data_IF_290895719184
#
_entry.id   IF_290895719184
#
_cell.length_a   1.000
_cell.length_b   1.000
_cell.length_c   1.000
_cell.angle_alpha   90.00
_cell.angle_beta   90.00
_cell.angle_gamma   90.00
#
_symmetry.space_group_name_H-M   'P 1'
#
loop_
_entity.id
_entity.type
_entity.pdbx_description
1 polymer ?
#
# COMPACT_ATOMS: atom_id res chain seq x y z
N UNK A 1 -54.06 -19.56 -15.75
CA UNK A 1 -53.78 -18.75 -14.45
C UNK A 1 -54.55 -19.12 -13.42
N UNK A 2 -53.82 -19.45 -12.89
CA UNK A 2 -53.86 -20.12 -11.10
C UNK A 2 -53.58 -19.48 -10.07
N UNK A 3 -54.47 -19.12 -9.61
CA UNK A 3 -53.89 -18.32 -8.37
C UNK A 3 -53.59 -19.20 -6.74
N UNK A 4 -52.91 -19.05 -6.02
CA UNK A 4 -52.51 -20.05 -5.21
C UNK A 4 -52.65 -18.83 -3.92
N UNK A 5 -53.78 -19.52 -3.36
CA UNK A 5 -53.53 -18.75 -1.50
C UNK A 5 -52.76 -19.33 -0.69
N UNK A 6 -51.96 -19.13 -0.33
CA UNK A 6 -51.07 -19.51 0.97
C UNK A 6 -51.29 -18.28 2.05
N UNK A 7 -52.47 -19.00 3.11
CA UNK A 7 -52.90 -18.78 4.54
C UNK A 7 -52.04 -19.43 5.37
N UNK A 8 -51.73 -17.77 5.62
CA UNK A 8 -50.71 -18.03 7.15
C UNK A 8 -51.33 -18.14 8.62
N UNK A 9 -51.20 -19.55 8.96
CA UNK A 9 -51.53 -19.75 10.36
C UNK A 9 -50.86 -19.09 11.25
N UNK A 10 -50.68 -18.45 12.25
CA UNK A 10 -50.06 -17.93 13.68
C UNK A 10 -50.67 -19.07 14.67
N UNK A 11 -49.29 -19.42 14.97
CA UNK A 11 -49.53 -20.25 16.53
C UNK A 11 -48.98 -19.57 17.62
N UNK A 12 -49.80 -19.12 18.87
CA UNK A 12 -49.09 -18.53 19.81
C UNK A 12 -48.17 -19.66 21.10
N UNK A 13 -46.65 -19.21 20.72
CA UNK A 13 -46.06 -19.48 22.20
C UNK A 13 -46.43 -19.06 23.27
N UNK A 14 -46.30 -20.31 24.64
CA UNK A 14 -46.15 -20.18 25.46
C UNK A 14 -45.21 -19.89 26.29
N UNK A 15 -44.66 -19.51 26.99
CA UNK A 15 -43.88 -18.98 27.72
C UNK A 15 -43.63 -19.65 29.00
N UNK A 16 -42.89 -19.96 28.95
CA UNK A 16 -42.18 -21.12 30.28
C UNK A 16 -41.36 -20.55 30.57
N UNK A 17 -41.25 -19.83 32.11
CA UNK A 17 -40.07 -19.46 32.78
C UNK A 17 -39.56 -20.72 33.28
N UNK A 18 -38.36 -21.35 33.08
CA UNK A 18 -37.52 -22.15 33.82
C UNK A 18 -36.55 -21.37 35.14
N UNK A 19 -37.08 -21.42 36.20
CA UNK A 19 -35.96 -21.39 37.02
C UNK A 19 -34.47 -22.26 37.57
N UNK A 20 -33.71 -22.13 37.17
CA UNK A 20 -32.59 -23.28 37.14
C UNK A 20 -31.67 -22.35 38.27
N UNK A 21 -31.94 -23.09 39.80
CA UNK A 21 -30.72 -22.60 40.40
C UNK A 21 -29.53 -23.84 40.52
N UNK A 22 -28.66 -23.04 39.87
CA UNK A 22 -27.13 -23.74 39.93
C UNK A 22 -26.25 -23.56 40.89
N UNK A 23 -26.04 -24.78 41.57
CA UNK A 23 -25.62 -24.82 42.78
C UNK A 23 -24.00 -24.42 42.51
N UNK A 24 -22.61 -23.79 43.41
CA UNK A 24 -21.64 -23.30 43.12
C UNK A 24 -20.95 -24.48 42.87
N UNK A 25 -19.87 -24.80 41.71
CA UNK A 25 -18.68 -25.35 42.05
C UNK A 25 -17.40 -24.81 41.89
N UNK A 26 -16.70 -24.09 42.63
CA UNK A 26 -15.58 -23.09 42.04
C UNK A 26 -14.43 -24.23 41.52
N UNK A 27 -14.28 -24.29 40.39
CA UNK A 27 -13.45 -25.54 39.56
C UNK A 27 -12.52 -23.68 39.53
N UNK A 28 -11.38 -24.04 39.91
CA UNK A 28 -9.94 -23.51 39.60
C UNK A 28 -9.75 -23.33 37.88
N UNK A 29 -9.90 -22.51 37.35
CA UNK A 29 -9.68 -22.49 35.84
C UNK A 29 -8.15 -21.74 36.00
N UNK A 30 -7.42 -22.56 35.80
CA UNK A 30 -6.32 -22.13 35.85
C UNK A 30 -6.49 -21.57 34.15
N UNK A 31 -5.86 -20.27 34.78
CA UNK A 31 -6.34 -19.62 33.34
C UNK A 31 -5.45 -19.88 32.27
N UNK A 32 -5.76 -20.62 31.18
CA UNK A 32 -4.84 -20.44 30.34
C UNK A 32 -4.04 -19.97 29.96
N UNK A 33 -2.32 -19.84 30.36
CA UNK A 33 -1.91 -18.43 30.28
C UNK A 33 -1.62 -17.96 28.86
N UNK A 34 -2.06 -16.67 27.77
CA UNK A 34 -2.01 -16.67 26.80
C UNK A 34 -1.22 -15.99 27.12
N UNK A 35 0.07 -16.62 26.23
CA UNK A 35 1.38 -16.29 26.17
C UNK A 35 1.11 -15.16 25.20
N UNK A 36 1.35 -13.83 26.00
CA UNK A 36 1.26 -12.40 25.31
C UNK A 36 2.63 -12.74 24.69
N UNK A 37 2.64 -12.73 23.40
CA UNK A 37 3.96 -12.53 22.51
C UNK A 37 3.64 -11.18 22.33
N UNK A 38 4.95 -10.86 23.28
CA UNK A 38 5.74 -9.80 23.65
C UNK A 38 6.52 -9.54 22.06
N UNK A 39 6.22 -9.04 20.85
CA UNK A 39 6.58 -8.78 19.95
C UNK A 39 7.68 -8.07 20.04
N UNK A 40 8.26 -7.09 21.19
CA UNK A 40 9.04 -6.24 21.16
C UNK A 40 8.59 -4.97 21.32
N UNK A 41 8.78 -4.29 21.58
CA UNK A 41 8.31 -2.46 21.84
C UNK A 41 8.67 -1.99 20.22
N UNK A 42 7.64 -1.58 19.37
CA UNK A 42 7.90 -1.48 17.82
C UNK A 42 8.92 -0.19 18.08
N UNK A 43 9.86 -0.33 16.74
CA UNK A 43 10.88 0.25 16.86
C UNK A 43 10.57 1.92 15.98
N UNK A 44 9.45 1.60 14.93
CA UNK A 44 9.11 2.28 13.80
C UNK A 44 7.34 2.41 13.95
N UNK A 45 7.36 3.66 13.55
CA UNK A 45 5.51 3.71 13.11
C UNK A 45 5.27 4.01 11.62
N UNK A 46 4.48 3.23 11.14
CA UNK A 46 3.86 3.57 9.41
C UNK A 46 2.67 4.11 9.78
N UNK A 47 2.46 5.30 9.23
CA UNK A 47 0.75 5.99 8.77
C UNK A 47 0.22 5.30 7.78
N UNK A 48 -0.84 4.96 7.39
CA UNK A 48 -1.93 5.00 6.35
C UNK A 48 -2.61 5.78 6.10
N UNK A 49 -2.94 6.65 4.81
CA UNK A 49 -4.51 7.42 4.68
C UNK A 49 -5.17 7.26 4.11
N UNK A 50 -6.13 6.46 4.58
CA UNK A 50 -7.24 5.48 3.73
C UNK A 50 -8.16 6.90 2.79
N UNK A 51 -8.43 6.39 1.71
CA UNK A 51 -9.45 7.76 0.66
C UNK A 51 -10.79 6.56 0.19
N UNK A 52 -11.33 6.97 0.44
CA UNK A 52 -12.79 6.42 -0.26
C UNK A 52 -13.14 7.50 -1.57
N UNK A 53 -13.28 6.01 -2.50
CA UNK A 53 -13.77 7.12 -3.72
C UNK A 53 -14.87 6.91 -4.02
N UNK A 54 -15.88 7.92 -4.07
CA UNK A 54 -17.18 7.83 -4.71
C UNK A 54 -16.90 8.55 -6.05
N UNK A 55 -18.92 8.56 -6.71
CA UNK A 55 -19.37 8.93 -7.57
C UNK A 55 -18.99 10.55 -7.59
N UNK A 56 -19.37 11.23 -8.71
CA UNK A 56 -19.37 12.68 -8.98
C UNK A 56 -20.36 13.16 -7.51
N UNK A 57 -21.61 12.40 -7.71
CA UNK A 57 -22.27 12.73 -6.53
C UNK A 57 -22.12 12.55 -4.84
N UNK A 58 -20.88 11.85 -4.54
CA UNK A 58 -21.30 11.23 -3.33
C UNK A 58 -21.98 10.21 -3.03
N UNK A 59 -22.82 9.66 -3.69
CA UNK A 59 -23.94 8.53 -2.98
C UNK A 59 -23.70 7.22 -3.32
N UNK A 60 -22.79 7.07 -4.52
CA UNK A 60 -22.34 5.82 -4.51
C UNK A 60 -20.75 5.53 -4.23
N UNK A 61 -20.26 4.83 -3.21
CA UNK A 61 -18.43 4.72 -2.67
C UNK A 61 -18.44 3.33 -2.58
N UNK A 62 -17.01 3.28 -3.04
CA UNK A 62 -16.17 2.04 -2.74
C UNK A 62 -16.44 2.07 -1.52
N UNK A 63 -16.33 0.14 -0.77
CA UNK A 63 -16.58 0.03 0.34
C UNK A 63 -14.95 0.06 0.62
N UNK A 64 -14.77 0.17 2.11
CA UNK A 64 -13.43 0.45 2.72
C UNK A 64 -13.15 -0.74 3.84
N UNK A 65 -12.47 -1.53 3.01
CA UNK A 65 -11.98 -2.88 4.13
C UNK A 65 -10.81 -2.82 3.98
N UNK A 66 -10.48 -2.34 5.47
CA UNK A 66 -9.00 -2.39 5.30
C UNK A 66 -8.48 -3.30 6.37
N UNK A 67 -9.08 -4.42 6.73
CA UNK A 67 -8.80 -5.23 7.97
C UNK A 67 -7.38 -5.15 8.72
N UNK A 68 -7.68 -4.22 9.64
CA UNK A 68 -6.41 -3.66 10.11
C UNK A 68 -6.09 -4.09 11.46
N UNK A 69 -6.44 -5.37 11.82
CA UNK A 69 -6.08 -5.93 12.91
C UNK A 69 -4.64 -6.80 12.10
N UNK A 70 -5.51 -7.62 11.15
CA UNK A 70 -4.61 -8.81 10.13
C UNK A 70 -3.47 -7.75 9.70
N UNK A 71 -3.44 -6.59 9.16
CA UNK A 71 -2.50 -5.81 8.36
C UNK A 71 -1.46 -5.14 9.62
N UNK A 72 -2.21 -5.13 10.28
CA UNK A 72 -1.39 -4.45 11.77
C UNK A 72 -0.59 -6.05 12.25
N UNK A 73 -1.24 -7.21 12.13
CA UNK A 73 -0.11 -8.54 12.93
C UNK A 73 0.57 -8.77 11.28
N UNK A 74 0.13 -8.75 10.12
CA UNK A 74 1.64 -8.81 9.38
C UNK A 74 2.72 -7.99 9.22
N UNK A 75 2.01 -6.96 9.70
CA UNK A 75 3.45 -5.56 9.86
C UNK A 75 4.05 -5.96 10.91
N UNK A 76 3.90 -6.53 12.20
CA UNK A 76 4.03 -6.26 12.81
C UNK A 76 5.07 -7.40 13.37
N UNK A 77 5.46 -8.43 12.20
CA UNK A 77 6.72 -8.91 11.81
C UNK A 77 7.62 -8.34 11.54
N UNK A 78 7.81 -7.32 11.37
CA UNK A 78 8.51 -6.18 10.75
C UNK A 78 8.81 -5.21 11.76
N UNK A 79 8.32 -5.75 12.97
CA UNK A 79 8.27 -4.39 14.61
C UNK A 79 7.78 -3.05 14.25
N UNK A 80 6.96 -2.98 13.13
CA UNK A 80 6.33 -1.97 12.93
C UNK A 80 4.72 -1.33 13.94
N UNK A 81 4.79 -0.23 14.30
CA UNK A 81 3.72 -0.25 14.81
C UNK A 81 2.44 1.13 13.47
N UNK A 82 1.50 0.11 13.08
CA UNK A 82 0.42 0.61 12.07
C UNK A 82 -0.55 1.47 12.50
N UNK A 83 -0.84 2.92 11.65
CA UNK A 83 -1.64 3.61 12.25
C UNK A 83 -2.44 4.13 11.20
N UNK A 84 -3.78 3.70 11.03
CA UNK A 84 -4.70 4.14 10.35
C UNK A 84 -5.20 5.99 10.91
N UNK A 85 -5.54 6.40 9.83
CA UNK A 85 -5.71 7.65 9.68
C UNK A 85 -6.90 8.03 9.30
N UNK A 86 -7.47 9.18 9.87
CA UNK A 86 -9.16 9.14 9.39
C UNK A 86 -9.33 9.18 7.71
N UNK A 87 -10.56 8.53 7.39
CA UNK A 87 -10.69 8.43 6.00
C UNK A 87 -11.01 9.52 5.27
N UNK A 88 -10.22 10.00 4.23
CA UNK A 88 -10.48 11.23 3.45
C UNK A 88 -11.85 10.52 2.31
N UNK A 89 -12.56 11.49 1.67
CA UNK A 89 -13.13 11.12 0.85
C UNK A 89 -12.94 12.19 -0.84
N UNK A 90 -12.74 11.26 -2.20
CA UNK A 90 -12.79 11.84 -3.09
C UNK A 90 -14.05 11.28 -3.90
N UNK A 91 -14.81 12.30 -4.67
CA UNK A 91 -16.37 12.31 -5.23
C UNK A 91 -15.48 12.26 -6.92
N UNK A 92 -15.19 11.22 -7.37
CA UNK A 92 -14.95 11.23 -9.30
C UNK A 92 -15.08 10.12 -9.70
N UNK A 93 -16.26 10.30 -10.51
CA UNK A 93 -16.64 8.78 -11.13
C UNK A 93 -15.69 8.10 -11.95
N UNK A 94 -14.70 8.52 -12.69
CA UNK A 94 -13.68 8.14 -13.41
C UNK A 94 -12.68 7.49 -12.31
N UNK A 95 -12.75 7.71 -11.40
CA UNK A 95 -11.79 7.06 -10.55
C UNK A 95 -11.90 5.61 -9.67
N UNK A 96 -13.58 5.84 -9.37
CA UNK A 96 -14.24 4.41 -9.11
C UNK A 96 -14.02 2.98 -9.80
N UNK A 97 -14.00 3.18 -11.13
CA UNK A 97 -13.13 1.69 -11.61
C UNK A 97 -11.97 2.46 -12.26
N UNK A 98 -10.67 2.08 -12.15
CA UNK A 98 -9.70 1.82 -12.55
C UNK A 98 -9.20 0.91 -13.83
N UNK A 99 -8.55 1.40 -14.80
CA UNK A 99 -8.30 0.86 -15.98
C UNK A 99 -6.34 0.33 -15.93
N UNK A 100 -6.23 -0.69 -15.63
CA UNK A 100 -4.81 -0.77 -15.71
C UNK A 100 -4.42 -1.56 -17.23
N UNK A 101 -4.87 -1.72 -17.83
CA UNK A 101 -4.64 -2.15 -19.41
C UNK A 101 -4.31 -1.04 -20.46
N UNK A 102 -3.83 0.24 -19.84
CA UNK A 102 -3.39 1.39 -20.21
C UNK A 102 -1.88 1.36 -19.79
N UNK A 103 -1.19 1.39 -20.75
CA UNK A 103 0.70 1.90 -20.68
C UNK A 103 0.61 2.58 -19.22
N UNK A 104 1.34 2.28 -18.10
CA UNK A 104 1.58 2.74 -17.04
C UNK A 104 2.25 4.14 -17.45
N UNK A 105 3.03 3.83 -18.53
CA UNK A 105 4.09 5.25 -18.43
C UNK A 105 2.87 6.61 -19.47
N UNK A 106 1.59 5.94 -19.87
CA UNK A 106 0.40 6.97 -20.61
C UNK A 106 0.07 8.19 -19.55
N UNK A 107 -0.01 9.59 -19.89
CA UNK A 107 -0.91 10.15 -18.97
C UNK A 107 -2.37 9.91 -18.74
N UNK A 108 -2.81 8.83 -19.96
CA UNK A 108 -4.45 8.51 -19.53
C UNK A 108 -4.51 7.65 -18.58
N UNK A 109 -3.01 7.08 -17.84
CA UNK A 109 -3.16 6.12 -16.59
C UNK A 109 -3.95 6.37 -15.14
N UNK A 110 -4.68 6.20 -15.15
CA UNK A 110 -5.61 6.88 -13.96
C UNK A 110 -4.75 6.90 -12.60
N UNK A 111 -4.48 5.44 -12.14
CA UNK A 111 -3.09 5.46 -10.83
C UNK A 111 -2.26 6.46 -11.02
N UNK A 112 -1.76 6.74 -12.14
CA UNK A 112 -0.50 7.73 -12.36
C UNK A 112 -1.20 8.97 -12.02
N UNK A 113 -2.20 8.95 -12.22
CA UNK A 113 -2.60 10.50 -11.92
C UNK A 113 -3.06 10.90 -10.37
N UNK A 114 -4.06 9.69 -10.04
CA UNK A 114 -3.98 9.77 -8.59
C UNK A 114 -3.04 9.59 -7.86
N UNK A 115 -2.05 9.18 -7.78
CA UNK A 115 -0.87 9.26 -7.00
C UNK A 115 0.71 9.83 -7.10
N UNK A 116 0.68 10.44 -8.57
CA UNK A 116 1.50 11.51 -8.98
C UNK A 116 1.15 12.45 -10.01
N UNK A 117 -0.09 12.81 -9.94
CA UNK A 117 -0.25 14.19 -10.59
C UNK A 117 -0.80 15.54 -9.46
N UNK A 118 -1.14 16.46 -9.65
CA UNK A 118 -1.23 17.38 -8.46
C UNK A 118 -0.38 17.47 -6.96
N UNK A 119 -0.95 18.58 -6.24
CA UNK A 119 -0.01 19.20 -5.23
C UNK A 119 -0.24 18.22 -4.00
N UNK A 120 0.29 18.44 -3.19
CA UNK A 120 -0.06 17.71 -1.82
C UNK A 120 -1.69 18.17 -1.09
N UNK A 121 -2.03 17.07 -1.04
CA UNK A 121 -3.75 16.88 -0.82
C UNK A 121 -4.61 16.59 -1.79
N UNK A 122 -4.34 16.54 -3.16
CA UNK A 122 -4.36 16.50 -4.03
C UNK A 122 -4.98 14.83 -4.31
N UNK A 123 -6.39 14.53 -4.75
CA UNK A 123 -6.86 13.46 -5.18
C UNK A 123 -7.40 12.81 -3.16
N UNK A 124 -7.15 13.30 -2.51
CA UNK A 124 -7.43 12.90 -0.90
C UNK A 124 -6.21 12.32 -0.10
N UNK A 125 -5.23 12.76 -0.67
CA UNK A 125 -3.81 12.40 -0.38
C UNK A 125 -3.69 13.50 0.72
N UNK A 126 -2.65 12.44 2.15
CA UNK A 126 -2.16 13.42 3.22
C UNK A 126 -1.19 14.23 2.47
N UNK A 127 -1.25 16.04 3.06
CA UNK A 127 -0.47 16.45 2.53
C UNK A 127 0.99 16.29 2.85
N UNK A 128 1.09 16.54 3.62
CA UNK A 128 3.17 15.24 4.42
C UNK A 128 2.90 14.07 3.61
N UNK A 129 2.09 13.53 2.61
CA UNK A 129 2.96 12.70 1.89
C UNK A 129 3.76 12.98 0.68
N UNK A 130 4.49 12.45 0.61
CA UNK A 130 5.56 12.86 -0.89
C UNK A 130 5.65 11.40 -1.43
N UNK A 131 6.33 11.38 -2.57
CA UNK A 131 6.65 9.81 -3.19
C UNK A 131 7.16 9.11 -2.47
N UNK A 132 8.18 9.30 -1.27
CA UNK A 132 8.91 8.02 -0.90
C UNK A 132 9.00 8.22 0.79
N UNK A 133 8.25 8.93 1.26
CA UNK A 133 8.25 9.52 2.83
C UNK A 133 6.65 9.66 2.82
N UNK A 134 6.28 10.18 4.84
CA UNK A 134 5.11 10.48 4.86
C UNK A 134 4.10 9.11 4.79
N UNK A 135 2.66 9.68 5.73
CA UNK A 135 1.92 8.27 5.46
C UNK A 135 1.80 7.46 3.82
N UNK A 136 1.53 6.63 3.49
CA UNK A 136 0.96 5.49 2.85
C UNK A 136 -0.23 6.11 2.17
N UNK A 137 -0.65 6.61 1.04
CA UNK A 137 -1.88 6.67 0.83
C UNK A 137 -2.64 5.90 -0.30
N UNK A 138 -3.81 5.15 0.47
CA UNK A 138 -4.70 3.87 0.03
C UNK A 138 -5.92 4.38 -0.28
N UNK A 139 -6.27 4.18 -1.66
CA UNK A 139 -7.38 4.53 -2.17
C UNK A 139 -8.35 3.09 -2.11
N UNK A 140 -9.70 3.01 -2.12
CA UNK A 140 -10.47 2.05 -2.15
C UNK A 140 -11.38 2.19 -2.98
N UNK A 141 -11.34 1.61 -4.35
CA UNK A 141 -11.97 1.84 -5.30
C UNK A 141 -12.83 0.53 -5.74
N UNK A 142 -14.62 0.98 -6.71
CA UNK A 142 -14.94 -0.71 -6.84
C UNK A 142 -14.31 -1.59 -7.26
N UNK A 143 -13.12 -1.35 -8.48
CA UNK A 143 -12.78 -1.70 -9.20
C UNK A 143 -11.72 -1.98 -10.16
N UNK A 144 -10.62 -2.69 -10.04
CA UNK A 144 -9.45 -2.55 -10.85
C UNK A 144 -9.46 -3.54 -11.90
N UNK A 145 -10.05 -2.96 -13.15
CA UNK A 145 -9.79 -3.76 -14.52
C UNK A 145 -8.26 -4.30 -14.63
N UNK A 146 -7.92 -5.35 -14.77
CA UNK A 146 -7.04 -6.31 -15.38
C UNK A 146 -7.04 -6.52 -16.79
N UNK A 147 -6.19 -6.74 -17.53
CA UNK A 147 -6.20 -7.52 -19.22
C UNK A 147 -6.65 -8.83 -18.66
N UNK A 148 -7.52 -8.91 -19.61
CA UNK A 148 -7.95 -10.42 -19.81
C UNK A 148 -8.73 -10.94 -19.15
N UNK A 149 -9.42 -10.25 -18.10
CA UNK A 149 -10.93 -10.30 -17.88
C UNK A 149 -10.18 -10.65 -15.94
N UNK A 150 -9.18 -11.08 -15.96
CA UNK A 150 -8.85 -11.11 -14.20
C UNK A 150 -9.37 -9.95 -13.41
N UNK A 151 -9.99 -10.32 -12.26
CA UNK A 151 -10.31 -9.27 -11.02
C UNK A 151 -8.92 -8.58 -10.37
N UNK A 152 -8.39 -8.14 -10.51
CA UNK A 152 -7.59 -7.45 -9.35
C UNK A 152 -7.72 -6.98 -8.04
N UNK A 153 -7.27 -7.78 -7.30
CA UNK A 153 -7.30 -6.91 -5.99
C UNK A 153 -6.67 -5.58 -5.46
N UNK A 154 -5.25 -5.14 -5.74
CA UNK A 154 -5.13 -4.47 -5.18
C UNK A 154 -3.51 -3.89 -6.42
N UNK A 155 -3.11 -2.99 -6.14
CA UNK A 155 -2.05 -2.10 -7.18
C UNK A 155 -1.56 -1.05 -6.36
N UNK A 156 0.14 -1.54 -5.94
CA UNK A 156 0.77 -0.49 -5.54
C UNK A 156 1.95 0.08 -6.53
N UNK A 157 2.89 1.09 -5.96
CA UNK A 157 4.47 1.43 -6.72
C UNK A 157 4.52 0.34 -5.69
N UNK A 158 6.08 0.11 -6.16
CA UNK A 158 7.21 -0.35 -6.11
C UNK A 158 8.14 1.04 -5.39
N UNK A 159 8.21 1.20 -3.93
CA UNK A 159 9.49 1.98 -3.23
C UNK A 159 8.89 3.62 -3.82
N UNK A 160 7.20 3.50 -3.74
CA UNK A 160 6.80 4.88 -3.65
C UNK A 160 5.86 4.59 -3.62
N UNK A 161 5.42 5.90 -2.52
CA UNK A 161 3.73 6.05 -1.99
C UNK A 161 2.67 6.14 -3.12
N UNK A 162 1.66 5.36 -2.63
CA UNK A 162 0.01 5.13 -3.63
C UNK A 162 -0.17 3.36 -3.45
N UNK A 163 -1.58 3.49 -3.25
CA UNK A 163 -1.96 1.76 -3.07
C UNK A 163 -3.47 1.84 -3.67
N UNK A 164 -3.79 0.75 -4.62
CA UNK A 164 -5.36 0.99 -4.84
C UNK A 164 -5.97 -0.73 -3.90
N UNK A 165 -6.58 -0.40 -3.60
CA UNK A 165 -7.23 -1.68 -3.17
C UNK A 165 -8.82 -1.99 -3.54
N UNK A 166 -8.96 -2.89 -4.38
CA UNK A 166 -10.76 -3.38 -5.33
C UNK A 166 -11.20 -3.58 -3.73
N UNK A 167 -12.68 -3.34 -3.86
CA UNK A 167 -14.06 -3.73 -3.06
C UNK A 167 -13.94 -5.22 -3.11
N UNK A 168 -13.56 -5.75 -4.31
CA UNK A 168 -13.65 -7.39 -4.74
C UNK A 168 -12.71 -8.40 -3.68
N UNK A 169 -11.44 -7.15 -2.95
CA UNK A 169 -10.80 -7.55 -1.90
C UNK A 169 -11.59 -8.20 -0.48
N UNK A 170 -12.64 -7.14 -0.25
CA UNK A 170 -13.34 -7.56 0.91
C UNK A 170 -14.59 -9.16 0.48
N UNK A 171 -14.68 -8.85 -1.08
CA UNK A 171 -15.97 -10.27 -0.67
C UNK A 171 -15.54 -11.48 -1.46
N UNK A 172 -14.03 -11.98 -2.12
CA UNK A 172 -13.82 -12.96 -2.39
C UNK A 172 -14.06 -13.97 -1.63
N UNK A 173 -14.42 -15.09 -1.83
CA UNK A 173 -15.11 -16.31 -1.34
C UNK A 173 -15.71 -16.37 -0.54
N UNK A 174 -16.48 -15.07 -0.24
CA UNK A 174 -17.12 -14.63 1.18
C UNK A 174 -16.73 -14.56 2.51
N UNK A 175 -14.88 -14.46 2.96
CA UNK A 175 -14.17 -13.64 3.41
C UNK A 175 -13.48 -13.18 3.15
N UNK A 176 -13.46 -12.44 1.86
CA UNK A 176 -12.49 -11.38 1.59
C UNK A 176 -10.75 -12.25 1.27
N UNK A 177 -10.23 -10.99 0.80
CA UNK A 177 -8.76 -11.47 1.14
C UNK A 177 -8.10 -10.47 1.85
N UNK A 178 -8.20 -10.66 3.47
CA UNK A 178 -7.51 -9.56 4.58
C UNK A 178 -5.97 -9.13 4.42
N UNK A 179 -5.45 -9.98 3.63
CA UNK A 179 -3.68 -9.99 3.48
C UNK A 179 -3.67 -8.70 2.46
N UNK A 180 -4.50 -8.60 1.18
CA UNK A 180 -4.11 -7.47 0.21
C UNK A 180 -3.57 -6.46 0.64
N UNK A 181 -4.01 -6.07 1.25
CA UNK A 181 -3.50 -4.38 1.71
C UNK A 181 -2.12 -4.75 2.15
N UNK A 182 -1.85 -5.86 3.55
CA UNK A 182 -0.26 -5.28 3.57
C UNK A 182 0.15 -5.63 2.94
N UNK A 183 0.37 -6.65 1.70
CA UNK A 183 0.76 -7.05 0.25
C UNK A 183 1.35 -6.23 -0.47
N UNK A 184 0.07 -4.91 -0.86
CA UNK A 184 0.38 -3.75 -1.41
C UNK A 184 0.98 -2.35 -0.91
N UNK A 185 0.87 -2.42 0.71
CA UNK A 185 2.20 -2.16 1.00
C UNK A 185 3.43 -2.38 1.08
N UNK A 186 3.47 -3.62 1.71
CA UNK A 186 4.88 -4.74 1.15
C UNK A 186 5.33 -3.33 0.01
N UNK A 187 4.83 -4.11 -1.37
CA UNK A 187 5.87 -2.79 -2.22
C UNK A 187 5.84 -1.53 -2.01
N UNK A 188 5.25 -0.71 -1.06
CA UNK A 188 5.53 0.96 -1.24
C UNK A 188 6.85 0.79 -0.32
N UNK A 189 7.18 -0.40 0.64
CA UNK A 189 7.93 -0.92 1.25
C UNK A 189 9.56 -1.20 0.89
N UNK A 190 9.10 -1.49 -0.33
CA UNK A 190 9.87 -1.71 -1.59
C UNK A 190 10.58 -3.23 -1.69
N UNK A 191 9.61 -4.09 -1.34
CA UNK A 191 9.18 -5.64 -1.64
C UNK A 191 8.67 -5.94 -3.30
N UNK A 192 9.04 -6.66 -3.50
CA UNK A 192 8.67 -7.53 -5.44
C UNK A 192 8.15 -9.02 -4.42
N UNK A 193 7.50 -9.81 -6.08
CA UNK A 193 7.02 -11.03 -5.95
C UNK A 193 8.12 -11.88 -6.29
N UNK A 194 9.29 -11.62 -6.78
CA UNK A 194 10.75 -12.17 -7.56
C UNK A 194 11.83 -12.08 -6.65
N UNK A 195 11.65 -11.06 -5.48
CA UNK A 195 12.74 -10.99 -4.76
C UNK A 195 13.11 -11.10 -3.34
N UNK A 196 13.66 -11.19 -2.48
CA UNK A 196 14.19 -11.46 -0.93
C UNK A 196 13.45 -12.52 -0.47
N UNK A 197 13.41 -14.16 -1.21
CA UNK A 197 12.13 -15.07 -0.64
C UNK A 197 11.00 -14.93 -1.05
N UNK A 198 10.52 -13.82 -1.51
CA UNK A 198 9.26 -14.37 -2.39
C UNK A 198 9.17 -15.18 -3.49
N UNK A 199 7.70 -15.58 -3.18
CA UNK A 199 7.68 -16.94 -4.41
C UNK A 199 6.86 -18.33 -3.89
N UNK A 200 7.27 -18.26 -2.58
CA UNK A 200 6.48 -19.71 -1.95
C UNK A 200 5.15 -19.00 -1.26
N UNK A 201 4.13 -20.36 -1.26
CA UNK A 201 2.61 -20.10 -0.99
C UNK A 201 2.24 -19.09 -0.01
N UNK A 202 2.95 -19.28 1.49
CA UNK A 202 2.94 -18.78 2.47
C UNK A 202 3.85 -16.92 2.49
N UNK A 203 4.59 -16.68 1.73
CA UNK A 203 5.04 -15.60 2.04
C UNK A 203 3.87 -14.65 1.61
N UNK A 204 4.00 -13.51 2.29
CA UNK A 204 3.04 -12.39 1.75
C UNK A 204 3.25 -12.13 0.35
N UNK A 205 4.26 -11.67 -0.02
CA UNK A 205 4.48 -11.06 -1.01
C UNK A 205 4.98 -12.40 -2.55
N UNK A 206 3.97 -13.62 -2.17
CA UNK A 206 3.77 -14.27 -3.52
C UNK A 206 2.21 -13.91 -3.72
N UNK A 207 2.80 -14.11 -4.99
CA UNK A 207 1.73 -13.62 -6.20
C UNK A 207 0.29 -14.16 -5.73
N UNK A 208 -0.75 -13.57 -6.07
CA UNK A 208 -2.35 -13.98 -5.77
C UNK A 208 -2.80 -15.20 -6.09
N UNK A 209 -2.14 -15.59 -6.93
CA UNK A 209 -2.81 -16.91 -7.36
C UNK A 209 -1.99 -18.27 -7.13
N UNK A 210 -1.02 -18.14 -6.19
CA UNK A 210 -0.29 -18.98 -5.43
C UNK A 210 0.08 -18.78 -4.16
N UNK A 211 -0.63 -17.94 -3.49
CA UNK A 211 -0.62 -17.23 -2.33
C UNK A 211 -1.53 -18.00 -1.60
N UNK A 212 -1.30 -18.62 0.00
CA UNK A 212 -2.04 -18.70 0.82
C UNK A 212 -2.78 -17.98 1.66
N UNK A 213 -4.24 -17.26 1.56
CA UNK A 213 -4.47 -16.05 1.93
C UNK A 213 -5.25 -16.54 3.66
N UNK A 214 -5.39 -15.77 4.55
CA UNK A 214 -5.09 -16.22 6.12
C UNK A 214 -6.64 -16.27 6.06
N UNK A 215 -7.43 -17.22 7.02
CA UNK A 215 -8.69 -16.46 7.27
C UNK A 215 -9.06 -16.55 8.36
N UNK A 216 -8.35 -15.91 9.77
CA UNK A 216 -7.88 -15.33 10.82
C UNK A 216 -6.57 -14.57 11.22
N UNK A 217 -6.47 -14.09 12.43
CA UNK A 217 -5.18 -12.85 12.50
C UNK A 217 -4.60 -14.29 13.02
N UNK A 218 -5.21 -15.56 13.26
CA UNK A 218 -4.03 -16.66 14.22
C UNK A 218 -3.26 -17.33 12.88
N UNK A 219 -3.61 -16.80 11.75
CA UNK A 219 -2.97 -17.80 10.93
C UNK A 219 -1.92 -17.05 10.30
N UNK A 220 -1.50 -16.17 11.07
CA UNK A 220 -0.38 -15.09 10.04
C UNK A 220 0.68 -15.35 11.25
N UNK A 221 1.82 -15.87 10.23
CA UNK A 221 2.81 -16.20 11.07
C UNK A 221 3.42 -17.52 10.42
N UNK A 222 1.99 -18.59 10.17
CA UNK A 222 1.95 -19.43 9.46
C UNK A 222 1.85 -18.93 8.09
N UNK A 223 1.26 -18.43 7.47
CA UNK A 223 0.65 -17.80 6.19
C UNK A 223 1.29 -15.99 6.35
N UNK A 224 1.22 -15.27 5.09
CA UNK A 224 1.08 -13.89 4.78
C UNK A 224 2.87 -13.94 6.18
N UNK A 225 3.75 -14.76 5.79
CA UNK A 225 5.05 -14.60 6.23
C UNK A 225 5.91 -13.13 5.64
N UNK A 226 6.76 -12.75 6.57
CA UNK A 226 7.95 -12.00 5.74
C UNK A 226 9.20 -12.82 6.29
N UNK A 227 10.12 -12.82 5.27
CA UNK A 227 11.49 -13.12 4.99
C UNK A 227 11.94 -12.23 6.27
N UNK A 228 13.52 -12.58 6.85
CA UNK A 228 14.32 -11.42 7.34
C UNK A 228 14.89 -11.10 6.84
N UNK A 229 15.15 -10.95 4.97
CA UNK A 229 15.79 -10.32 4.13
C UNK A 229 14.10 -8.74 3.46
N UNK A 230 13.54 -9.38 3.33
CA UNK A 230 11.97 -8.58 3.94
C UNK A 230 11.65 -7.40 4.78
N UNK A 231 11.95 -8.04 5.87
CA UNK A 231 11.95 -7.58 6.98
C UNK A 231 12.90 -5.72 7.05
N UNK A 232 14.29 -6.52 6.83
CA UNK A 232 15.09 -5.64 6.64
C UNK A 232 15.52 -4.46 5.36
N UNK A 233 14.67 -4.89 4.25
CA UNK A 233 14.62 -3.87 2.95
C UNK A 233 13.69 -3.38 3.91
N UNK A 234 12.43 -3.61 4.35
CA UNK A 234 11.33 -2.93 5.35
C UNK A 234 11.58 -1.29 6.07
N UNK A 235 12.46 -1.60 7.15
CA UNK A 235 13.40 -1.38 7.85
C UNK A 235 13.96 -0.14 7.42
N UNK A 236 14.38 0.34 6.06
CA UNK A 236 15.02 0.45 5.25
C UNK A 236 14.28 1.95 4.39
N UNK A 237 12.90 1.84 4.48
CA UNK A 237 11.98 2.62 3.54
C UNK A 237 12.07 4.22 4.21
N UNK A 238 11.91 5.11 3.53
CA UNK A 238 11.25 6.33 3.74
C UNK A 238 9.98 6.63 4.31
N UNK A 239 9.16 5.94 4.11
CA UNK A 239 7.81 5.64 5.09
C UNK A 239 7.65 5.66 6.15
N UNK A 240 8.76 5.34 6.86
CA UNK A 240 8.71 4.96 8.65
C UNK A 240 9.47 6.10 8.93
N UNK A 241 8.50 6.21 10.13
CA UNK A 241 9.05 7.42 11.38
C UNK A 241 9.08 7.06 12.28
N UNK A 242 10.34 7.31 12.78
CA UNK A 242 11.24 6.85 14.26
C UNK A 242 10.30 7.23 14.89
N UNK A 243 10.29 6.81 15.87
CA UNK A 243 9.26 6.63 17.01
C UNK A 243 11.00 7.32 17.77
N UNK A 244 10.59 8.82 17.91
CA UNK A 244 11.89 9.22 19.16
C UNK A 244 11.36 9.28 20.62
N UNK A 245 11.65 8.06 20.68
CA UNK A 245 12.09 7.00 21.48
C UNK A 245 12.37 8.17 22.79
N UNK A 246 11.63 8.63 24.11
CA UNK A 246 12.10 9.82 24.20
C UNK A 246 12.99 10.27 24.28
N UNK A 247 13.64 11.49 24.02
CA UNK A 247 14.33 12.54 24.82
C UNK A 247 13.37 12.79 26.08
N UNK A 248 13.44 11.37 26.97
CA UNK A 248 13.08 11.71 28.53
C UNK A 248 14.23 13.01 28.54
N UNK A 249 14.10 14.35 28.99
CA UNK A 249 15.15 14.84 29.21
C UNK A 249 15.84 14.56 30.23
N UNK A 250 16.98 14.02 30.41
CA UNK A 250 17.77 14.18 31.13
C UNK A 250 17.91 16.16 31.07
N UNK A 251 17.70 16.27 31.97
CA UNK A 251 17.63 17.88 32.80
C UNK A 251 19.07 17.79 32.83
N UNK A 252 19.93 18.08 32.28
CA UNK A 252 21.31 18.61 32.34
C UNK A 252 20.92 19.83 33.08
N UNK A 253 21.02 19.94 34.42
CA UNK A 253 21.37 21.12 35.34
C UNK A 253 22.37 21.54 34.46
N UNK A 254 22.32 22.90 34.30
CA UNK A 254 23.49 23.69 33.93
C UNK A 254 24.27 24.01 35.27
N UNK A 255 25.06 23.09 34.81
CA UNK A 255 26.79 23.10 35.42
C UNK A 255 27.11 23.60 34.76
N UNK A 256 27.20 25.62 34.79
CA UNK A 256 28.12 26.40 34.44
C UNK A 256 29.44 26.43 35.03
N UNK A 257 30.59 25.47 34.17
CA UNK A 257 31.87 25.65 34.36
C UNK A 257 32.49 25.02 33.02
N UNK A 258 33.22 25.83 32.71
CA UNK A 258 34.65 25.31 31.82
C UNK A 258 34.81 25.11 30.56
N UNK A 259 35.14 25.63 29.61
CA UNK A 259 36.03 25.49 28.54
C UNK A 259 36.99 24.14 28.14
N UNK A 260 36.23 23.54 26.70
CA UNK A 260 37.26 23.33 25.73
C UNK A 260 37.54 21.75 26.02
N UNK A 261 36.50 20.92 25.09
CA UNK A 261 36.94 20.45 24.09
C UNK A 261 36.42 19.83 23.11
N UNK A 262 37.50 19.34 22.28
CA UNK A 262 36.67 19.14 20.63
C UNK A 262 36.06 18.47 20.26
N UNK A 263 34.57 17.95 19.95
CA UNK A 263 33.94 16.72 19.36
C UNK A 263 34.05 16.52 18.06
N UNK A 264 35.43 16.27 17.44
CA UNK A 264 35.04 15.54 16.15
C UNK A 264 34.63 14.54 15.72
N UNK A 265 32.91 14.62 15.13
CA UNK A 265 32.54 13.73 14.31
C UNK A 265 32.23 13.81 12.86
N UNK A 266 33.67 13.26 12.61
CA UNK A 266 33.90 12.94 10.59
C UNK A 266 32.87 13.04 9.71
N UNK A 267 31.91 12.28 10.14
CA UNK A 267 30.77 11.41 9.68
C UNK A 267 29.35 12.77 9.34
N UNK A 268 28.81 13.83 10.41
CA UNK A 268 28.28 14.81 10.10
C UNK A 268 28.31 15.68 9.42
N UNK A 269 29.33 16.19 8.54
CA UNK A 269 29.67 17.50 7.35
C UNK A 269 29.54 16.35 6.30
N UNK A 270 29.26 15.63 5.82
CA UNK A 270 29.16 15.24 4.14
C UNK A 270 27.92 15.54 3.98
N UNK A 271 26.76 15.38 4.41
CA UNK A 271 25.38 15.65 4.52
C UNK A 271 24.58 17.12 4.50
N UNK A 272 25.91 18.01 4.93
CA UNK A 272 25.63 19.50 5.26
C UNK A 272 25.65 19.81 4.27
N UNK A 273 27.10 19.89 4.20
CA UNK A 273 27.76 20.12 2.58
C UNK A 273 26.89 20.24 1.34
N UNK A 274 26.31 18.79 1.35
CA UNK A 274 25.63 18.36 -0.22
C UNK A 274 24.03 19.38 -0.40
N UNK A 275 23.42 19.88 1.18
CA UNK A 275 22.71 20.63 0.93
C UNK A 275 22.50 22.14 0.66
N UNK A 276 23.72 22.62 1.20
CA UNK A 276 24.26 23.92 0.95
C UNK A 276 24.72 24.09 -0.28
N UNK A 277 25.11 23.48 -0.76
CA UNK A 277 26.07 23.39 -2.61
C UNK A 277 24.55 23.30 -3.41
N UNK A 278 23.44 22.90 -3.05
CA UNK A 278 22.93 22.88 -3.91
C UNK A 278 21.67 24.28 -4.19
N UNK A 279 21.63 25.07 -2.30
CA UNK A 279 21.08 25.95 -2.56
C UNK A 279 22.05 27.06 -3.00
N UNK A 280 23.08 27.19 -3.35
CA UNK A 280 24.20 28.41 -3.49
C UNK A 280 23.99 27.85 -5.52
N UNK A 281 23.79 27.09 -6.21
CA UNK A 281 23.91 26.74 -7.37
C UNK A 281 22.25 27.26 -7.69
N UNK A 282 21.42 26.90 -7.16
CA UNK A 282 20.11 27.78 -7.59
C UNK A 282 20.06 29.59 -7.00
N UNK A 283 20.70 29.86 -6.49
CA UNK A 283 20.75 31.35 -6.07
C UNK A 283 21.61 32.06 -7.45
N UNK A 284 22.55 31.57 -7.93
CA UNK A 284 23.54 31.89 -9.16
C UNK A 284 23.02 31.87 -10.50
N UNK A 285 21.58 30.92 -10.77
CA UNK A 285 21.27 30.66 -11.65
C UNK A 285 20.07 31.90 -11.70
N UNK A 286 18.99 32.08 -10.89
CA UNK A 286 18.45 33.19 -10.87
C UNK A 286 18.77 34.72 -10.91
N UNK A 287 19.95 35.00 -10.79
CA UNK A 287 20.82 36.23 -10.94
C UNK A 287 21.32 36.36 -12.25
N UNK A 288 21.20 35.29 -13.49
CA UNK A 288 21.55 35.72 -14.71
C UNK A 288 20.55 35.76 -15.62
N UNK A 289 19.09 35.95 -15.32
CA UNK A 289 18.28 36.51 -16.08
C UNK A 289 17.51 37.81 -15.54
N UNK A 290 17.84 39.12 -16.24
CA UNK A 290 18.01 40.47 -15.88
C UNK A 290 17.99 40.92 -17.19
N UNK A 291 16.72 42.04 -17.27
CA UNK A 291 15.74 42.09 -18.41
C UNK A 291 16.93 42.67 -19.28
N UNK A 292 16.86 42.01 -20.73
CA UNK A 292 17.56 42.81 -21.95
C UNK A 292 16.73 42.17 -22.99
N UNK A 293 15.48 42.10 -23.52
CA UNK A 293 15.26 41.71 -24.90
C UNK A 293 13.79 42.44 -25.17
N UNK A 294 13.52 43.56 -24.39
CA UNK A 294 11.98 44.19 -24.89
C UNK A 294 12.10 45.11 -26.01
N UNK A 295 12.85 44.83 -27.39
CA UNK A 295 12.24 45.70 -28.42
C UNK A 295 13.27 44.37 -29.60
N UNK A 296 12.36 44.62 -30.73
CA UNK A 296 12.94 44.05 -32.11
C UNK A 296 12.01 42.55 -31.63
N UNK A 297 10.66 42.04 -32.53
CA UNK A 297 10.43 41.11 -33.19
C UNK A 297 8.96 41.46 -33.86
N UNK A 298 8.59 41.81 -34.90
CA UNK A 298 6.95 42.37 -35.43
C UNK A 298 6.28 40.50 -35.62
N UNK A 299 4.83 40.84 -35.19
CA UNK A 299 4.27 39.54 -34.48
C UNK A 299 3.74 39.45 -36.76
N UNK A 300 4.60 37.97 -36.98
CA UNK A 300 3.98 36.72 -37.90
C UNK A 300 4.83 35.53 -37.58
N UNK A 301 4.03 34.35 -37.06
CA UNK A 301 4.64 33.22 -36.93
C UNK A 301 5.60 32.98 -35.77
N UNK A 302 4.84 32.48 -34.98
CA UNK A 302 4.81 31.66 -33.63
C UNK A 302 4.57 30.37 -33.62
N UNK A 303 5.04 29.91 -34.51
CA UNK A 303 4.85 27.96 -34.22
C UNK A 303 6.26 27.19 -34.19
N UNK A 304 6.45 26.45 -33.73
CA UNK A 304 7.69 25.71 -33.59
C UNK A 304 8.84 26.49 -32.38
N UNK A 305 9.32 25.93 -31.88
CA UNK A 305 10.83 25.94 -30.99
C UNK A 305 10.76 26.37 -29.89
N UNK A 306 9.78 25.63 -28.70
CA UNK A 306 10.43 26.08 -27.36
C UNK A 306 10.92 24.18 -27.03
N UNK A 307 11.71 23.69 -27.40
CA UNK A 307 12.13 22.56 -26.18
C UNK A 307 12.69 23.49 -25.13
N UNK A 308 12.19 22.67 -24.05
CA UNK A 308 12.71 22.88 -22.84
C UNK A 308 13.16 21.63 -22.28
N UNK A 309 14.42 22.24 -21.81
CA UNK A 309 15.11 21.40 -20.91
C UNK A 309 14.91 21.30 -20.07
N UNK A 310 14.15 19.68 -19.87
CA UNK A 310 13.30 18.89 -18.60
C UNK A 310 14.63 17.92 -18.17
N UNK A 311 15.63 18.21 -17.30
CA UNK A 311 16.66 17.52 -16.31
C UNK A 311 15.98 16.29 -15.80
N UNK A 312 16.21 15.14 -16.86
CA UNK A 312 15.44 14.00 -16.43
C UNK A 312 15.93 13.06 -15.22
N UNK A 313 15.84 13.46 -13.63
CA UNK A 313 15.86 12.70 -13.06
C UNK A 313 15.18 11.33 -13.20
N UNK A 314 16.07 10.11 -13.64
CA UNK A 314 15.32 9.12 -13.24
C UNK A 314 13.92 8.35 -12.73
N UNK A 315 12.96 8.57 -14.07
CA UNK A 315 11.79 8.16 -13.69
C UNK A 315 11.65 6.85 -13.15
N UNK A 316 11.26 6.26 -11.57
CA UNK A 316 11.17 5.21 -11.22
C UNK A 316 10.57 4.47 -12.21
N UNK A 317 11.00 3.68 -13.11
CA UNK A 317 10.02 2.70 -13.92
C UNK A 317 9.31 1.90 -12.70
N UNK A 318 8.10 1.74 -12.60
CA UNK A 318 7.48 -0.02 -12.77
C UNK A 318 8.02 -0.59 -13.53
N UNK A 319 9.01 -1.13 -13.08
CA UNK A 319 9.46 -2.43 -14.13
C UNK A 319 8.18 -3.33 -13.77
N UNK A 320 8.08 -3.57 -14.96
CA UNK A 320 6.70 -4.70 -15.28
C UNK A 320 7.42 -5.90 -14.73
N UNK A 321 7.19 -6.52 -13.40
CA UNK A 321 7.42 -7.70 -13.08
C UNK A 321 6.82 -8.98 -14.31
N UNK A 322 7.78 -9.78 -14.67
CA UNK A 322 7.80 -10.19 -15.92
C UNK A 322 6.45 -11.16 -15.48
N UNK A 323 5.22 -11.25 -16.06
CA UNK A 323 4.35 -11.84 -16.27
C UNK A 323 4.28 -13.32 -16.68
N UNK A 324 4.28 -14.03 -15.27
CA UNK A 324 4.44 -15.55 -15.50
C UNK A 324 4.02 -16.34 -16.08
N UNK A 325 3.23 -15.46 -17.73
CA UNK A 325 2.37 -16.29 -18.56
C UNK A 325 3.73 -16.81 -19.64
N UNK A 326 4.68 -17.00 -19.95
CA UNK A 326 5.89 -17.09 -20.51
C UNK A 326 5.76 -18.66 -20.39
N UNK A 327 5.62 -19.02 -18.99
CA UNK A 327 5.39 -20.22 -18.48
C UNK A 327 4.41 -21.29 -18.92
N UNK A 328 3.20 -20.47 -18.32
CA UNK A 328 2.54 -21.32 -19.02
C UNK A 328 1.80 -21.49 -20.50
N UNK A 329 2.14 -20.83 -20.68
CA UNK A 329 1.75 -21.27 -22.38
C UNK A 329 2.99 -22.28 -22.94
N UNK A 330 4.05 -22.38 -22.39
CA UNK A 330 4.97 -23.27 -23.15
C UNK A 330 4.32 -24.38 -22.77
N UNK A 331 3.52 -25.21 -21.65
CA UNK A 331 2.77 -26.65 -21.21
C UNK A 331 1.57 -26.57 -22.10
N UNK A 332 0.96 -25.37 -22.01
CA UNK A 332 -0.40 -25.96 -22.81
C UNK A 332 0.54 -26.25 -24.38
N UNK A 333 1.27 -25.62 -24.86
CA UNK A 333 1.48 -26.40 -26.00
C UNK A 333 2.55 -27.52 -26.79
N UNK A 334 3.12 -28.16 -24.89
CA UNK A 334 3.50 -29.34 -24.92
C UNK A 334 2.59 -30.45 -25.02
N UNK A 335 1.36 -30.03 -23.64
CA UNK A 335 0.22 -30.82 -23.83
C UNK A 335 -0.74 -31.23 -25.10
N UNK A 336 -0.64 -30.08 -26.06
CA UNK A 336 -1.47 -30.17 -27.45
C UNK A 336 -0.25 -30.80 -28.15
N UNK A 337 0.57 -30.79 -28.37
CA UNK A 337 1.93 -31.67 -29.21
C UNK A 337 1.64 -32.83 -28.88
N UNK A 338 1.88 -33.23 -27.59
CA UNK A 338 1.77 -34.94 -27.51
C UNK A 338 0.54 -35.27 -27.53
N UNK A 339 -0.75 -34.82 -27.49
CA UNK A 339 -2.14 -35.47 -27.98
C UNK A 339 -2.53 -35.07 -29.68
N UNK A 340 -1.54 -35.01 -30.52
CA UNK A 340 -1.72 -34.99 -31.49
C UNK A 340 -0.66 -36.12 -32.55
N UNK A 341 0.24 -36.37 -31.62
CA UNK A 341 1.02 -37.69 -31.57
C UNK A 341 0.42 -39.21 -31.46
N UNK A 342 -0.65 -39.34 -31.28
CA UNK A 342 -1.23 -40.47 -30.89
C UNK A 342 -2.41 -41.11 -31.63
N UNK A 343 -2.71 -40.21 -32.56
CA UNK A 343 -3.90 -40.28 -33.87
C UNK A 343 -3.67 -40.59 -35.37
N UNK A 344 -2.05 -41.18 -35.09
CA UNK A 344 -1.51 -41.84 -36.65
C UNK A 344 -0.72 -42.95 -36.20
N UNK A 345 -1.71 -44.09 -35.54
CA UNK A 345 -1.74 -45.52 -35.82
C UNK A 345 -2.78 -45.92 -35.92
N UNK A 346 -4.01 -46.02 -36.44
CA UNK A 346 -4.74 -46.86 -36.90
C UNK A 346 -5.28 -46.39 -38.49
#
# INVERSE_FOLDING_TARGET
MKKIASRFIRRPFPAIALITISLMGCSEVVPSGGQTIDFGEADRELFIQPIQVCDDSGSHCASVNMFEDITRKILAQAKLKVSFLPINQIRNSRFLKIDNNTSRSSSDYEFYELSRTGGAGAFGRNPDSTRTSGPINVWFVEEIEASEGFTQFGLAWIDANGVLISEESGTFNGTGRPDTLAHEIGHNLGLRHGSLGAGEANNLLTEGSYRNIPTSIEDIGSVSQLSDAQIAKIKLSGFLTHNSAGLSGTEIASESDAIGETCQCTNCRAFQRDAMTSLAMNQALQSLISPTLSSMIAPSKAALVSATITSAAAIPQSIPEPNTWAALSLFAILIAARKKSSTAAS
#
